data_IF_349486261505
#
_entry.id   IF_349486261505
#
_cell.length_a   1.000
_cell.length_b   1.000
_cell.length_c   1.000
_cell.angle_alpha   90.00
_cell.angle_beta   90.00
_cell.angle_gamma   90.00
#
_symmetry.space_group_name_H-M   'P 1'
#
loop_
_entity.id
_entity.type
_entity.pdbx_description
1 polymer ?
#
# COMPACT_ATOMS: atom_id res chain seq x y z
N UNK A 1 -0.93 34.52 -5.00
CA UNK A 1 -0.49 33.64 -6.18
C UNK A 1 -0.60 31.80 -5.79
N UNK A 2 -1.23 31.43 -6.06
CA UNK A 2 -1.58 29.88 -6.01
C UNK A 2 -0.93 28.97 -6.99
N UNK A 3 0.20 28.16 -6.43
CA UNK A 3 0.60 27.33 -7.12
C UNK A 3 0.44 25.92 -7.24
N UNK A 4 0.17 25.32 -8.10
CA UNK A 4 -0.47 23.53 -8.23
C UNK A 4 0.20 22.51 -7.36
N UNK A 5 -0.10 21.88 -6.24
CA UNK A 5 -0.12 20.53 -5.66
C UNK A 5 -0.10 19.31 -6.21
N UNK A 6 -1.39 19.33 -7.19
CA UNK A 6 -1.80 17.96 -7.54
C UNK A 6 -0.96 17.19 -8.81
N UNK A 7 0.32 18.14 -9.15
CA UNK A 7 1.44 16.99 -10.37
C UNK A 7 2.33 16.17 -9.27
N UNK A 8 2.90 16.35 -8.43
CA UNK A 8 3.91 15.71 -7.87
C UNK A 8 3.35 14.23 -7.34
N UNK A 9 2.23 14.01 -7.20
CA UNK A 9 2.27 12.29 -6.43
C UNK A 9 1.84 11.56 -7.65
N UNK A 10 1.19 11.97 -8.99
CA UNK A 10 1.09 11.04 -10.00
C UNK A 10 2.96 10.03 -10.50
N UNK A 11 3.69 11.87 -10.35
CA UNK A 11 5.24 10.72 -11.32
C UNK A 11 6.24 10.69 -9.94
N UNK A 12 6.20 10.12 -8.50
CA UNK A 12 6.27 9.14 -7.85
C UNK A 12 5.90 8.06 -8.01
N UNK A 13 4.00 7.98 -8.14
CA UNK A 13 3.86 6.64 -8.49
C UNK A 13 4.10 5.61 -9.91
N UNK A 14 4.47 6.79 -10.69
CA UNK A 14 4.98 6.08 -11.86
C UNK A 14 6.09 5.54 -12.24
N UNK A 15 7.24 6.40 -11.14
CA UNK A 15 8.56 5.78 -10.84
C UNK A 15 8.72 5.18 -9.93
N UNK A 16 8.13 4.42 -8.89
CA UNK A 16 8.06 3.12 -8.33
C UNK A 16 7.56 2.17 -9.38
N UNK A 17 6.57 2.38 -10.13
CA UNK A 17 5.91 0.88 -10.80
C UNK A 17 7.52 0.71 -11.75
N UNK A 18 8.12 1.90 -12.59
CA UNK A 18 8.87 1.24 -13.17
C UNK A 18 9.88 0.84 -12.57
N UNK A 19 10.48 1.34 -11.34
CA UNK A 19 11.20 0.53 -10.55
C UNK A 19 10.83 -1.10 -10.07
N UNK A 20 9.68 -1.33 -9.78
CA UNK A 20 9.23 -2.87 -9.61
C UNK A 20 9.20 -3.38 -10.84
N UNK A 21 9.02 -2.99 -11.95
CA UNK A 21 9.11 -3.34 -13.38
C UNK A 21 10.81 -3.99 -13.62
N UNK A 22 11.53 -2.63 -13.28
CA UNK A 22 12.89 -3.14 -13.67
C UNK A 22 13.42 -4.57 -12.81
N UNK A 23 12.97 -4.60 -11.59
CA UNK A 23 13.67 -5.52 -10.61
C UNK A 23 13.16 -7.14 -11.66
N UNK A 24 12.16 -7.02 -11.75
CA UNK A 24 11.72 -8.44 -12.66
C UNK A 24 11.63 -8.57 -14.23
N UNK A 25 13.15 -7.52 -14.90
CA UNK A 25 13.12 -8.18 -16.42
C UNK A 25 12.08 -7.59 -17.20
N UNK A 26 11.01 -6.49 -16.23
CA UNK A 26 10.29 -5.92 -17.20
C UNK A 26 9.05 -6.74 -16.97
N UNK A 27 9.14 -7.63 -16.63
CA UNK A 27 7.73 -8.65 -16.82
C UNK A 27 7.13 -8.39 -15.42
N UNK A 28 5.57 -7.78 -16.44
CA UNK A 28 4.79 -7.62 -15.66
C UNK A 28 3.79 -8.25 -14.27
N UNK A 29 3.96 -9.67 -14.46
CA UNK A 29 3.33 -10.80 -14.32
C UNK A 29 4.11 -11.10 -12.98
N UNK A 30 5.47 -11.40 -13.57
CA UNK A 30 6.08 -11.62 -12.19
C UNK A 30 6.45 -10.59 -10.77
N UNK A 31 6.52 -9.49 -11.28
CA UNK A 31 6.04 -8.16 -10.09
C UNK A 31 4.42 -7.94 -9.71
N UNK A 32 3.54 -8.33 -10.27
CA UNK A 32 2.37 -8.84 -9.63
C UNK A 32 2.14 -9.56 -8.71
N UNK A 33 2.57 -11.10 -9.29
CA UNK A 33 3.15 -11.97 -7.96
C UNK A 33 3.49 -11.28 -6.91
N UNK A 34 4.75 -11.19 -7.00
CA UNK A 34 5.53 -10.37 -6.02
C UNK A 34 4.63 -9.47 -5.05
N UNK A 35 4.16 -8.72 -5.90
CA UNK A 35 3.39 -7.40 -5.02
C UNK A 35 2.31 -8.47 -4.10
N UNK A 36 1.53 -8.78 -4.42
CA UNK A 36 0.60 -10.09 -3.93
C UNK A 36 0.62 -10.66 -3.00
N UNK A 37 1.96 -11.20 -3.12
CA UNK A 37 2.70 -12.24 -2.15
C UNK A 37 3.03 -11.57 -0.78
N UNK A 38 3.78 -10.03 -0.97
CA UNK A 38 4.08 -8.91 -0.35
C UNK A 38 2.89 -8.39 0.42
N UNK A 39 2.04 -7.66 -0.12
CA UNK A 39 0.41 -7.47 0.63
C UNK A 39 -0.38 -8.76 0.87
N UNK A 40 -0.30 -10.34 1.10
CA UNK A 40 -1.00 -11.39 1.87
C UNK A 40 0.60 -11.31 3.08
N UNK A 41 1.62 -11.15 2.85
CA UNK A 41 2.33 -11.14 4.19
C UNK A 41 1.92 -10.06 4.74
N UNK A 42 2.05 -9.03 4.75
CA UNK A 42 1.79 -7.60 5.74
C UNK A 42 0.49 -7.91 6.15
N UNK A 43 -0.19 -8.32 5.62
CA UNK A 43 -1.48 -8.11 6.32
C UNK A 43 -1.91 -9.60 6.89
N UNK A 44 -0.64 -10.79 6.86
CA UNK A 44 -0.60 -11.37 8.45
C UNK A 44 0.05 -11.06 9.23
N UNK A 45 1.27 -9.97 8.82
CA UNK A 45 1.93 -9.36 9.99
C UNK A 45 1.11 -8.25 10.97
N UNK A 46 0.26 -7.94 9.91
CA UNK A 46 -0.76 -6.74 10.85
C UNK A 46 -1.89 -7.32 11.40
N UNK A 47 -2.15 -8.75 11.26
CA UNK A 47 -3.00 -9.25 11.88
C UNK A 47 -2.96 -10.27 13.46
N UNK A 48 -1.47 -10.30 13.37
CA UNK A 48 -0.79 -10.95 14.08
C UNK A 48 -0.54 -9.92 15.22
N UNK A 49 -0.09 -8.11 14.73
CA UNK A 49 0.21 -7.46 16.04
C UNK A 49 -0.96 -6.66 16.35
N UNK A 50 -2.39 -7.13 15.82
CA UNK A 50 -3.42 -6.95 15.98
C UNK A 50 -3.68 -7.81 17.13
N UNK A 51 -3.93 -8.95 17.07
CA UNK A 51 -3.65 -10.00 18.24
C UNK A 51 -3.12 -9.38 19.06
N UNK A 52 -1.92 -9.17 19.23
CA UNK A 52 -0.75 -9.17 20.05
C UNK A 52 -1.22 -8.08 20.90
N UNK A 53 -1.72 -6.66 20.24
CA UNK A 53 -1.82 -5.39 20.56
C UNK A 53 -3.65 -5.28 21.48
N UNK A 54 -3.05 -4.91 23.37
CA UNK A 54 -4.78 -4.51 23.56
C UNK A 54 -5.57 -3.75 23.61
N UNK A 55 -6.68 -3.93 23.49
CA UNK A 55 -7.50 -2.81 23.36
C UNK A 55 -7.41 -1.56 24.16
N UNK A 56 -6.71 -1.66 25.21
CA UNK A 56 -6.09 -0.65 26.02
C UNK A 56 -4.94 0.27 25.03
N UNK A 57 -3.97 -0.51 24.97
CA UNK A 57 -3.10 -0.05 23.98
C UNK A 57 -3.17 1.15 23.03
N UNK A 58 -4.07 0.31 22.15
CA UNK A 58 -4.15 1.41 21.25
C UNK A 58 -5.65 2.06 21.29
N UNK A 59 -6.14 2.46 22.22
CA UNK A 59 -7.01 3.27 22.83
C UNK A 59 -8.20 3.34 22.20
N UNK A 60 -8.21 1.88 21.93
CA UNK A 60 -10.24 1.51 21.22
C UNK A 60 -10.06 1.61 19.60
N UNK A 61 -9.02 1.90 19.10
CA UNK A 61 -8.25 2.17 17.39
C UNK A 61 -8.19 0.47 17.30
N UNK A 62 -8.73 0.25 16.09
CA UNK A 62 -8.05 -1.25 15.25
C UNK A 62 -8.22 -0.78 13.63
N UNK A 63 -7.43 -1.22 13.13
CA UNK A 63 -6.80 -1.21 11.60
C UNK A 63 -8.26 -1.53 10.89
N UNK A 64 -8.24 -0.57 9.83
CA UNK A 64 -9.35 -1.28 8.63
C UNK A 64 -8.71 -1.85 7.43
N UNK A 65 -8.35 -3.00 6.97
CA UNK A 65 -7.83 -3.21 6.03
C UNK A 65 -8.78 -3.38 4.29
N UNK A 66 -9.66 -2.57 4.59
CA UNK A 66 -9.58 -2.10 3.19
C UNK A 66 -9.17 -0.98 3.50
N UNK A 67 -9.33 -0.36 1.70
CA UNK A 67 -8.81 0.73 1.41
C UNK A 67 -10.04 1.36 1.09
N UNK A 68 -10.46 2.49 2.00
CA UNK A 68 -11.43 3.61 1.93
C UNK A 68 -11.28 4.09 0.50
N UNK A 69 -11.97 3.22 -0.81
CA UNK A 69 -11.84 4.22 -1.91
C UNK A 69 -12.67 5.18 -2.10
N UNK A 70 -12.02 6.63 -1.47
CA UNK A 70 -13.11 7.85 -2.45
C UNK A 70 -12.65 7.70 -3.55
N UNK A 71 -13.18 6.77 -4.23
CA UNK A 71 -13.31 6.73 -5.43
C UNK A 71 -14.35 7.49 -6.26
N UNK A 72 -14.70 8.85 -7.14
CA UNK A 72 -15.97 9.19 -7.42
C UNK A 72 -16.82 8.07 -7.82
N UNK A 73 -18.17 8.35 -7.54
CA UNK A 73 -19.43 8.29 -8.61
C UNK A 73 -19.38 7.78 -10.19
#
# INVERSE_FOLDING_TARGET
MTAPEKQTVSSDVEWEVEAALAWHDEDPRATIATLLLDCKYLREQLALAQIAMSIGFTRGWAPCPERRDEGPK
#
